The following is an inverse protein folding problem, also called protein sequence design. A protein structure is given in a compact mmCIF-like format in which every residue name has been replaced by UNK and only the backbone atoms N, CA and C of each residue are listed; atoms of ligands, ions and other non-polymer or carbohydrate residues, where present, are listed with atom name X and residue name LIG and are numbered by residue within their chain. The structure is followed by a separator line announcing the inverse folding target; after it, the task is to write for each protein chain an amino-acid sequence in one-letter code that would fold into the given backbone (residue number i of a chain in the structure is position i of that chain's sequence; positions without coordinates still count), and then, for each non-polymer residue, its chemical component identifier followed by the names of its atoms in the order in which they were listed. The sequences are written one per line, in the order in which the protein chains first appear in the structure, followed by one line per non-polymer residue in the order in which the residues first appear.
data_IF_996114183599
#
_entry.id   IF_996114183599
#
_cell.length_a   1.000
_cell.length_b   1.000
_cell.length_c   1.000
_cell.angle_alpha   90.00
_cell.angle_beta   90.00
_cell.angle_gamma   90.00
#
_symmetry.space_group_name_H-M   'P 1'
#
loop_
_entity.id
_entity.type
_entity.pdbx_description
1 polymer ?
#
# COMPACT_ATOMS: atom_id res chain seq x y z
N UNK A 1 -64.43 -1.75 40.10
CA UNK A 1 -62.70 -2.07 40.08
C UNK A 1 -62.76 -2.68 38.87
N UNK A 2 -62.43 -2.55 38.03
CA UNK A 2 -61.81 -3.24 36.79
C UNK A 2 -60.27 -2.44 35.95
N UNK A 3 -59.37 -3.14 36.11
CA UNK A 3 -58.15 -2.55 35.73
C UNK A 3 -57.71 -2.52 34.44
N UNK A 4 -57.89 -2.09 33.74
CA UNK A 4 -57.52 -2.31 32.09
C UNK A 4 -55.85 -2.16 32.17
N UNK A 5 -54.83 -3.42 32.01
CA UNK A 5 -53.73 -3.35 31.47
C UNK A 5 -53.59 -3.15 30.54
N UNK A 6 -52.80 -1.57 30.38
CA UNK A 6 -52.17 -1.49 29.25
C UNK A 6 -50.81 -2.19 28.24
N UNK A 7 -50.81 -2.73 27.82
CA UNK A 7 -49.54 -2.96 27.34
C UNK A 7 -48.33 -2.66 26.24
N UNK A 8 -47.45 -2.18 26.79
CA UNK A 8 -46.53 -1.63 26.40
C UNK A 8 -46.05 -2.39 25.29
N UNK A 9 -45.63 -2.23 24.28
CA UNK A 9 -44.94 -2.82 23.04
C UNK A 9 -43.28 -2.24 22.83
N UNK A 10 -42.04 -2.98 23.67
CA UNK A 10 -41.00 -2.23 23.39
C UNK A 10 -40.50 -2.81 22.27
N UNK A 11 -40.28 -1.76 21.49
CA UNK A 11 -39.85 -2.04 19.89
C UNK A 11 -37.93 -2.06 20.08
N UNK A 12 -37.13 -3.38 20.26
CA UNK A 12 -35.86 -3.14 20.30
C UNK A 12 -35.37 -2.97 19.10
N UNK A 13 -34.50 -2.34 19.42
CA UNK A 13 -33.87 -1.65 17.86
C UNK A 13 -32.55 -2.91 17.45
N UNK A 14 -32.56 -3.66 16.80
CA UNK A 14 -31.74 -4.56 15.95
C UNK A 14 -30.67 -4.02 15.58
N UNK A 15 -29.95 -3.18 16.44
CA UNK A 15 -28.07 -3.16 15.92
C UNK A 15 -27.63 -4.31 15.16
N UNK A 16 -27.57 -3.49 13.73
CA UNK A 16 -27.07 -4.65 12.76
C UNK A 16 -25.68 -4.30 13.08
N UNK A 17 -25.00 -5.30 13.72
CA UNK A 17 -23.56 -5.04 13.65
C UNK A 17 -23.08 -5.32 12.00
N UNK A 18 -23.02 -4.16 11.04
CA UNK A 18 -22.04 -4.77 9.50
C UNK A 18 -20.86 -4.94 10.03
N UNK A 19 -21.19 -6.34 9.99
CA UNK A 19 -19.44 -7.16 9.86
C UNK A 19 -19.20 -6.80 8.20
N UNK A 20 -18.30 -5.75 8.23
CA UNK A 20 -17.62 -5.44 7.36
C UNK A 20 -16.82 -6.29 6.52
N UNK A 21 -17.42 -6.96 5.48
CA UNK A 21 -16.93 -8.07 4.71
C UNK A 21 -14.98 -8.13 4.93
N UNK A 22 -14.61 -9.46 4.95
CA UNK A 22 -13.35 -9.42 5.13
C UNK A 22 -12.32 -8.31 3.67
N UNK A 23 -12.05 -7.31 3.96
CA UNK A 23 -11.64 -6.75 2.60
C UNK A 23 -9.97 -7.39 1.84
N UNK A 24 -10.51 -7.90 0.84
CA UNK A 24 -9.54 -8.57 0.27
C UNK A 24 -8.26 -7.28 -0.51
N UNK A 25 -7.36 -7.39 0.09
CA UNK A 25 -6.37 -6.56 0.36
C UNK A 25 -5.90 -6.08 -1.72
N UNK A 26 -6.03 -6.93 -2.36
CA UNK A 26 -5.12 -6.93 -3.78
C UNK A 26 -6.36 -6.60 -4.33
N UNK A 27 -7.70 -7.45 -4.23
CA UNK A 27 -8.53 -7.10 -5.51
C UNK A 27 -8.80 -5.69 -5.20
N UNK A 28 -9.35 -5.48 -4.32
CA UNK A 28 -9.79 -3.64 -3.89
C UNK A 28 -8.65 -2.74 -4.78
N UNK A 29 -7.03 -2.98 -4.61
CA UNK A 29 -6.24 -2.33 -5.57
C UNK A 29 -6.16 -2.40 -6.88
N UNK A 30 -7.07 -3.50 -7.47
CA UNK A 30 -7.20 -3.76 -8.53
C UNK A 30 -7.41 -2.60 -9.29
N UNK A 31 -6.74 -1.73 -10.73
CA UNK A 31 -7.21 -1.06 -11.68
C UNK A 31 -6.07 -0.02 -12.10
N UNK A 32 -6.28 1.41 -12.28
CA UNK A 32 -5.13 1.96 -13.07
C UNK A 32 -5.26 3.44 -12.16
N UNK A 33 -4.24 3.67 -11.90
CA UNK A 33 -3.70 4.70 -11.20
C UNK A 33 -3.05 5.75 -11.21
N UNK A 34 -3.29 7.18 -10.93
CA UNK A 34 -2.38 8.11 -10.88
C UNK A 34 -1.93 8.53 -9.57
N UNK A 35 -0.65 9.41 -9.69
CA UNK A 35 -0.39 9.72 -8.29
C UNK A 35 0.48 10.90 -8.63
N UNK A 36 1.02 11.24 -7.65
CA UNK A 36 2.10 12.09 -7.05
C UNK A 36 2.59 12.05 -5.78
N UNK A 37 3.97 12.78 -6.10
CA UNK A 37 4.56 12.81 -4.31
C UNK A 37 6.03 13.17 -4.46
N UNK A 38 6.78 12.89 -3.64
CA UNK A 38 8.31 12.94 -3.36
C UNK A 38 9.11 11.69 -3.14
N UNK A 39 10.13 11.67 -4.17
CA UNK A 39 11.71 11.06 -3.58
C UNK A 39 12.48 11.50 -3.04
N UNK A 40 13.75 10.81 -2.57
CA UNK A 40 14.58 11.02 -2.29
C UNK A 40 15.86 10.59 -3.56
N UNK A 41 16.43 11.15 -3.71
CA UNK A 41 17.48 10.86 -4.60
C UNK A 41 18.93 11.50 -4.28
N UNK A 42 19.56 10.62 -3.59
CA UNK A 42 21.30 10.79 -2.94
C UNK A 42 21.88 11.89 -3.75
N UNK A 43 21.92 12.30 -5.18
CA UNK A 43 22.40 13.38 -5.98
C UNK A 43 21.81 15.02 -5.97
N UNK A 44 20.37 14.44 -5.80
CA UNK A 44 18.89 15.72 -5.83
C UNK A 44 18.37 15.99 -4.76
N UNK A 45 18.47 15.03 -3.21
CA UNK A 45 17.97 15.34 -2.83
C UNK A 45 16.12 15.39 -2.93
N UNK A 46 14.97 15.68 -2.65
CA UNK A 46 14.14 15.31 -2.91
C UNK A 46 13.47 15.94 -3.92
N UNK A 47 13.19 15.11 -4.73
CA UNK A 47 12.28 15.54 -5.50
C UNK A 47 10.63 15.00 -6.16
N UNK A 48 9.89 16.19 -6.84
CA UNK A 48 8.59 15.36 -7.13
C UNK A 48 8.61 14.79 -8.10
N UNK A 49 7.46 13.98 -8.42
CA UNK A 49 7.61 13.26 -9.32
C UNK A 49 5.95 12.76 -9.49
N UNK A 50 5.08 12.42 -10.83
CA UNK A 50 4.00 12.30 -11.14
C UNK A 50 4.38 10.24 -11.60
N UNK A 51 3.07 9.56 -11.00
CA UNK A 51 3.22 8.00 -11.45
C UNK A 51 2.13 7.96 -12.12
N UNK A 52 2.22 6.93 -13.16
CA UNK A 52 1.12 6.23 -13.61
C UNK A 52 1.01 4.49 -13.29
N UNK A 53 0.10 4.11 -12.56
CA UNK A 53 0.49 2.18 -12.39
C UNK A 53 -0.71 1.61 -12.73
N UNK A 54 -0.84 0.14 -12.96
CA UNK A 54 -1.73 -0.44 -12.76
C UNK A 54 -1.61 -1.42 -12.15
N UNK A 55 -2.42 -2.00 -11.17
CA UNK A 55 -2.76 -3.05 -10.43
C UNK A 55 -3.57 -4.43 -10.42
N UNK A 56 -3.07 -5.24 -10.57
CA UNK A 56 -4.01 -6.82 -10.79
C UNK A 56 -3.95 -7.54 -9.64
N UNK A 57 -5.01 -7.98 -8.97
CA UNK A 57 -4.56 -8.30 -7.75
C UNK A 57 -6.01 -9.42 -7.55
N UNK A 58 -5.72 -10.62 -7.11
CA UNK A 58 -6.79 -11.54 -6.59
C UNK A 58 -6.35 -11.91 -5.06
N UNK A 59 -7.21 -13.01 -4.59
CA UNK A 59 -7.43 -12.79 -3.43
C UNK A 59 -5.75 -13.77 -2.77
N UNK A 60 -4.80 -14.47 -3.66
CA UNK A 60 -3.62 -14.89 -3.16
C UNK A 60 -2.89 -14.05 -4.08
N UNK A 61 -2.78 -13.14 -4.99
CA UNK A 61 -1.64 -12.50 -5.98
C UNK A 61 -2.15 -11.22 -6.14
N UNK A 62 -0.52 -10.56 -6.37
CA UNK A 62 -0.92 -9.10 -6.47
C UNK A 62 0.47 -8.80 -7.92
N UNK A 63 0.07 -8.07 -9.00
CA UNK A 63 1.05 -7.24 -9.56
C UNK A 63 1.13 -5.92 -9.59
N UNK A 64 2.05 -4.85 -9.34
CA UNK A 64 1.65 -3.63 -9.81
C UNK A 64 2.95 -3.38 -10.96
N UNK A 65 2.61 -2.50 -12.10
CA UNK A 65 3.68 -2.33 -13.08
C UNK A 65 3.46 -0.63 -13.10
N UNK A 66 4.09 -0.13 -13.49
CA UNK A 66 3.93 1.74 -13.90
C UNK A 66 5.04 2.48 -14.11
N UNK A 67 5.26 3.21 -13.67
CA UNK A 67 6.38 4.50 -14.40
C UNK A 67 5.87 5.64 -13.46
N UNK A 68 6.89 6.27 -13.21
CA UNK A 68 7.32 7.55 -12.59
C UNK A 68 8.00 8.73 -13.56
N UNK A 69 7.44 9.60 -13.79
CA UNK A 69 8.05 10.66 -14.30
C UNK A 69 8.78 12.14 -13.44
N UNK A 70 10.23 11.97 -13.09
CA UNK A 70 10.97 13.07 -12.84
C UNK A 70 11.42 14.14 -13.73
N UNK A 71 11.03 14.97 -13.50
CA UNK A 71 11.41 16.22 -14.15
C UNK A 71 11.45 15.95 -16.07
N UNK A 72 12.98 15.39 -16.25
CA UNK A 72 13.53 15.00 -17.76
C UNK A 72 13.81 13.41 -17.57
N UNK A 73 13.34 12.60 -16.87
CA UNK A 73 13.83 11.33 -16.51
C UNK A 73 12.60 10.46 -16.63
N UNK A 74 12.23 8.90 -16.81
CA UNK A 74 11.13 8.24 -16.40
C UNK A 74 11.75 6.86 -15.95
N UNK A 75 11.40 6.71 -14.61
CA UNK A 75 11.81 5.26 -14.17
C UNK A 75 10.18 4.30 -14.16
N UNK A 76 10.37 3.02 -14.63
CA UNK A 76 9.78 2.11 -14.71
C UNK A 76 10.01 1.37 -13.44
N UNK A 77 8.55 0.99 -12.63
CA UNK A 77 8.71 -0.06 -11.40
C UNK A 77 7.68 -1.31 -11.85
N UNK A 78 7.86 -1.83 -11.24
CA UNK A 78 7.42 -3.51 -11.04
C UNK A 78 7.21 -3.75 -9.62
N UNK A 79 5.97 -4.52 -8.97
CA UNK A 79 5.91 -5.09 -8.14
C UNK A 79 5.11 -6.44 -7.80
N UNK A 80 5.16 -8.01 -7.61
CA UNK A 80 4.66 -9.00 -7.47
C UNK A 80 4.76 -9.56 -6.29
N UNK A 81 3.49 -9.90 -5.90
CA UNK A 81 3.46 -10.19 -4.51
C UNK A 81 2.36 -11.64 -4.68
N UNK A 82 2.71 -12.62 -3.87
CA UNK A 82 2.58 -13.99 -3.30
C UNK A 82 1.56 -13.98 -2.13
N UNK A 83 0.50 -13.90 -1.82
CA UNK A 83 -0.15 -14.08 -0.32
C UNK A 83 0.73 -15.53 -0.18
N UNK A 84 1.30 -16.49 1.50
CA UNK A 84 1.63 -17.13 2.15
C UNK A 84 0.40 -17.64 3.20
N UNK A 85 0.94 -17.53 4.17
CA UNK A 85 -0.19 -18.27 5.49
C UNK A 85 -0.05 -16.95 6.09
N UNK A 86 -1.72 -16.76 6.38
CA UNK A 86 -1.55 -16.14 8.17
C UNK A 86 -1.48 -14.27 7.65
N UNK A 87 -2.07 -14.04 6.35
CA UNK A 87 -1.80 -12.37 6.32
C UNK A 87 -0.24 -12.37 5.54
N UNK A 88 0.49 -13.41 5.67
CA UNK A 88 1.65 -12.77 5.44
C UNK A 88 1.97 -13.01 4.06
N UNK A 89 2.79 -11.82 3.12
CA UNK A 89 2.92 -12.15 1.68
C UNK A 89 4.62 -12.02 1.28
N UNK A 90 5.18 -12.44 0.67
CA UNK A 90 6.57 -12.42 0.10
C UNK A 90 6.37 -11.88 -2.01
N UNK A 91 7.88 -11.39 -2.21
CA UNK A 91 7.82 -11.15 -3.45
C UNK A 91 8.71 -10.69 -4.13
N UNK A 92 8.60 -9.92 -4.90
CA UNK A 92 10.13 -8.58 -5.73
C UNK A 92 9.31 -7.32 -6.02
N UNK A 93 10.50 -6.59 -5.70
CA UNK A 93 10.15 -5.22 -6.47
C UNK A 93 11.18 -4.82 -7.18
N UNK A 94 10.81 -4.34 -8.40
CA UNK A 94 11.43 -3.98 -9.45
C UNK A 94 11.62 -2.59 -9.93
N UNK A 95 12.71 -1.89 -9.98
CA UNK A 95 13.15 -0.42 -10.70
C UNK A 95 13.68 0.41 -9.71
N UNK A 96 14.19 -0.71 -8.94
CA UNK A 96 15.62 -0.12 -7.80
C UNK A 96 16.72 -0.03 -9.24
N UNK A 97 17.60 0.70 -9.21
CA UNK A 97 18.85 0.89 -10.39
C UNK A 97 19.80 -0.35 -9.47
N UNK A 98 19.42 -1.11 -8.43
CA UNK A 98 20.74 -1.90 -8.00
C UNK A 98 20.02 -3.60 -8.04
N UNK A 99 19.23 -3.21 -9.49
CA UNK A 99 18.52 -4.77 -9.37
C UNK A 99 17.25 -5.37 -8.66
N UNK A 100 16.66 -6.23 -8.66
CA UNK A 100 15.60 -6.83 -8.23
C UNK A 100 15.55 -6.50 -6.73
N UNK A 101 14.32 -6.37 -6.01
CA UNK A 101 14.62 -6.22 -4.36
C UNK A 101 13.84 -7.24 -3.75
N UNK A 102 13.88 -8.10 -3.00
CA UNK A 102 13.32 -8.72 -2.05
C UNK A 102 12.09 -8.14 -1.02
N UNK A 103 10.74 -8.73 -1.64
CA UNK A 103 9.75 -8.44 -0.49
C UNK A 103 8.86 -9.44 0.44
N UNK A 104 9.40 -9.55 1.81
CA UNK A 104 8.39 -10.03 2.65
C UNK A 104 7.15 -8.69 3.35
N UNK A 105 6.45 -9.82 4.11
CA UNK A 105 5.11 -8.52 4.78
C UNK A 105 4.15 -9.35 5.15
N UNK A 106 3.43 -8.20 5.28
CA UNK A 106 1.90 -8.50 5.90
C UNK A 106 1.13 -7.96 5.79
N UNK A 107 -0.26 -8.19 5.89
CA UNK A 107 -1.25 -7.39 5.59
C UNK A 107 -2.05 -7.16 7.16
N UNK A 108 -2.40 -6.09 7.03
CA UNK A 108 -3.45 -5.39 8.38
C UNK A 108 -4.07 -4.29 8.45
N UNK A 109 -5.40 -4.97 7.89
CA UNK A 109 -6.40 -3.85 7.88
C UNK A 109 -5.91 -3.47 6.59
N UNK A 110 -6.07 -2.20 6.54
CA UNK A 110 -6.03 -1.21 5.09
C UNK A 110 -4.37 -1.17 5.10
N UNK A 111 -3.32 -1.49 5.64
CA UNK A 111 -2.24 -1.76 4.93
C UNK A 111 -1.25 -2.71 4.84
N UNK A 112 -0.38 -2.61 3.16
CA UNK A 112 0.31 -3.98 3.66
C UNK A 112 2.05 -3.29 3.94
N UNK A 113 2.51 -4.37 4.96
CA UNK A 113 3.90 -3.28 5.20
C UNK A 113 4.58 -4.62 4.84
N UNK A 114 5.80 -3.79 4.21
CA UNK A 114 6.72 -4.52 2.96
C UNK A 114 8.23 -4.36 3.82
N UNK A 115 9.03 -5.58 4.22
CA UNK A 115 10.48 -5.02 4.62
C UNK A 115 11.23 -5.59 2.73
N UNK A 116 11.67 -4.62 2.29
CA UNK A 116 12.33 -4.23 1.11
C UNK A 116 14.09 -5.14 1.74
N UNK A 117 14.47 -6.14 0.79
CA UNK A 117 15.98 -6.29 0.80
C UNK A 117 16.48 -6.14 -0.67
N UNK A 118 17.05 -4.94 -0.64
CA UNK A 118 18.01 -4.81 -2.02
C UNK A 118 18.84 -5.60 -2.51
N UNK A 119 19.00 -5.83 -3.73
CA UNK A 119 20.13 -6.47 -4.36
C UNK A 119 21.35 -6.13 -4.39
N UNK A 120 21.63 -4.82 -4.37
CA UNK A 120 22.42 -4.05 -3.21
C UNK A 120 22.74 -2.89 -3.12
N UNK A 121 23.62 -2.28 -2.05
CA UNK A 121 23.32 -1.24 -1.48
C UNK A 121 22.84 -0.04 -1.98
N UNK A 122 21.55 0.48 -0.93
CA UNK A 122 20.99 1.74 -1.33
C UNK A 122 20.59 2.40 -0.24
N UNK A 123 21.24 3.87 -0.34
CA UNK A 123 21.63 4.68 0.82
C UNK A 123 22.17 4.30 1.96
N UNK A 124 22.87 3.19 1.81
CA UNK A 124 24.65 2.55 2.92
C UNK A 124 23.85 1.45 3.44
N UNK A 125 23.11 0.93 3.09
CA UNK A 125 22.40 -0.16 3.64
C UNK A 125 21.55 -1.23 2.58
N UNK A 126 20.80 -2.31 2.82
CA UNK A 126 20.64 -3.41 2.16
C UNK A 126 18.88 -3.24 2.80
N UNK A 127 18.23 -2.27 3.69
CA UNK A 127 16.89 -2.74 4.60
C UNK A 127 16.19 -1.39 4.24
N UNK A 128 15.13 -1.28 3.91
CA UNK A 128 13.89 -0.67 3.79
C UNK A 128 12.77 -0.75 4.13
N UNK A 129 11.84 -0.29 4.35
CA UNK A 129 9.95 -0.62 4.53
C UNK A 129 9.66 0.17 3.72
N UNK A 130 8.80 -0.50 2.90
CA UNK A 130 7.83 -0.04 2.16
C UNK A 130 6.48 -0.18 2.45
N UNK A 131 5.19 0.70 2.77
CA UNK A 131 4.02 0.84 3.25
C UNK A 131 2.87 0.94 2.50
N UNK A 132 2.05 0.26 1.94
CA UNK A 132 0.94 0.96 0.80
C UNK A 132 -0.24 1.36 2.04
N UNK A 133 -0.96 1.88 2.14
CA UNK A 133 -1.97 1.80 2.42
C UNK A 133 -2.89 2.25 1.93
N UNK A 134 -5.04 1.55 1.89
CA UNK A 134 -5.60 2.15 1.26
C UNK A 134 -5.93 3.47 2.13
N UNK A 135 -6.11 4.88 1.70
CA UNK A 135 -6.84 5.74 2.08
C UNK A 135 -7.71 6.10 1.94
N UNK A 136 -8.96 5.17 0.81
CA UNK A 136 -9.88 5.35 0.31
C UNK A 136 -10.55 4.30 -0.26
N UNK A 137 -11.65 4.10 -0.82
CA UNK A 137 -12.35 3.48 -2.21
C UNK A 137 -11.04 3.65 -3.47
N UNK A 138 -11.31 4.74 -3.61
CA UNK A 138 -10.33 5.11 -4.72
C UNK A 138 -9.45 5.49 -4.33
N UNK A 139 -8.32 5.72 -3.22
CA UNK A 139 -7.31 6.43 -3.48
C UNK A 139 -6.09 5.59 -2.62
N UNK A 140 -5.13 5.24 -2.62
CA UNK A 140 -3.86 4.60 -1.65
C UNK A 140 -2.85 5.47 -1.60
N UNK A 141 -2.15 5.48 -0.64
CA UNK A 141 -0.34 6.28 -0.25
C UNK A 141 0.42 5.35 -0.32
N UNK A 142 1.64 5.42 -1.20
CA UNK A 142 2.87 4.65 -0.38
C UNK A 142 3.92 5.15 0.23
N UNK A 143 3.99 4.81 1.43
CA UNK A 143 5.59 5.14 1.62
C UNK A 143 6.77 4.09 1.80
N UNK A 144 7.89 4.66 1.38
CA UNK A 144 9.33 3.69 2.19
C UNK A 144 9.86 4.89 2.77
N UNK A 145 10.02 3.95 3.74
CA UNK A 145 11.45 4.72 5.17
C UNK A 145 12.84 3.79 4.90
N UNK A 146 14.11 4.05 5.01
CA UNK A 146 15.09 4.00 4.56
C UNK A 146 16.27 4.84 5.50
N UNK A 147 16.97 3.96 5.77
CA UNK A 147 18.02 4.75 6.23
C UNK A 147 18.86 5.74 5.67
N UNK A 148 19.38 6.82 5.42
CA UNK A 148 19.96 7.82 4.79
C UNK A 148 21.29 8.56 5.48
N UNK A 149 22.61 8.56 5.35
CA UNK A 149 23.55 8.42 6.18
C UNK A 149 23.65 8.59 7.62
N UNK A 150 23.03 7.57 7.79
CA UNK A 150 23.07 7.05 9.59
C UNK A 150 21.43 7.21 9.83
N UNK A 151 20.80 8.26 8.94
CA UNK A 151 19.24 8.48 9.79
C UNK A 151 17.88 7.62 9.25
N UNK A 152 17.00 7.28 10.03
CA UNK A 152 15.88 6.73 9.68
C UNK A 152 15.32 8.31 9.06
N UNK A 153 14.39 8.05 8.10
CA UNK A 153 13.72 9.17 6.90
C UNK A 153 12.86 8.54 6.06
N UNK A 154 11.76 8.97 5.29
CA UNK A 154 11.11 8.34 4.85
C UNK A 154 12.01 9.20 3.17
N UNK A 155 11.99 8.38 2.20
CA UNK A 155 12.43 8.56 0.87
C UNK A 155 11.94 8.54 -0.24
N UNK A 156 10.41 7.87 -0.23
CA UNK A 156 9.41 8.23 -0.60
C UNK A 156 8.12 8.45 -0.05
N UNK A 157 6.86 9.34 -0.13
CA UNK A 157 5.80 9.83 -0.05
C UNK A 157 5.36 9.77 -1.66
N UNK A 158 3.82 8.96 -1.97
CA UNK A 158 3.26 9.02 -2.74
C UNK A 158 1.64 8.79 -2.56
N UNK A 159 1.01 9.55 -3.14
CA UNK A 159 -0.50 10.09 -3.14
C UNK A 159 -1.06 9.39 -4.88
N UNK A 160 -2.09 8.32 -4.61
CA UNK A 160 -2.90 7.85 -5.58
C UNK A 160 -4.04 8.14 -5.86
N UNK A 161 -4.53 8.24 -6.75
CA UNK A 161 -6.01 8.45 -7.20
C UNK A 161 -6.33 7.41 -8.12
N UNK A 162 -7.66 6.51 -8.39
CA UNK A 162 -8.19 5.92 -9.51
C UNK A 162 -8.05 6.91 -10.67
N UNK A 163 -7.71 6.20 -11.70
CA UNK A 163 -8.52 6.34 -13.17
C UNK A 163 -9.82 5.79 -13.80
#
# INVERSE_FOLDING_TARGET
MRVHHIAILLLLPLAYTSEAFPREFFTDLSGKWAGSGQAYLKRLGDVTAGCSVSVSGSSKNAAMNGSCRFLLFRQSLGLTLVKVANNRVTGTYTGARTGPAQLSGTMRGDKLILNVTWGAPVNGDRVAQMVITRTGEDSFEQTVIDKVEGKIRTTSRFSFKRK
#
